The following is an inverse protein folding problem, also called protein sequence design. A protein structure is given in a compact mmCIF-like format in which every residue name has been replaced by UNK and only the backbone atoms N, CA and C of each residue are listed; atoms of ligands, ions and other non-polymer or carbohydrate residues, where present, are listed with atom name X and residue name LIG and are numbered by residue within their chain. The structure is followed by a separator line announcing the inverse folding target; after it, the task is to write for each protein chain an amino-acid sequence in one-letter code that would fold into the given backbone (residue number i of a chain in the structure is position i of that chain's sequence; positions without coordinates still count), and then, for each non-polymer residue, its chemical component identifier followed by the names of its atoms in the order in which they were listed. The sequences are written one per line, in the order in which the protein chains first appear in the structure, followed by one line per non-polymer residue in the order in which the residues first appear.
data_IF_266015540537
#
_entry.id   IF_266015540537
#
_cell.length_a   1.000
_cell.length_b   1.000
_cell.length_c   1.000
_cell.angle_alpha   90.00
_cell.angle_beta   90.00
_cell.angle_gamma   90.00
#
_symmetry.space_group_name_H-M   'P 1'
#
loop_
_entity.id
_entity.type
_entity.pdbx_description
1 polymer ?
#
# COMPACT_ATOMS: atom_id res chain seq x y z
N UNK A 1 -3.34 1.30 10.53
CA UNK A 1 -2.23 0.88 10.53
C UNK A 1 -2.24 -0.60 10.08
N UNK A 2 -1.03 -0.94 9.01
CA UNK A 2 -1.72 -2.34 8.63
C UNK A 2 -1.62 -3.12 9.75
N UNK A 3 -2.47 -4.23 10.31
CA UNK A 3 -2.67 -5.35 10.93
C UNK A 3 -1.99 -6.55 10.66
N UNK A 4 -1.97 -7.04 9.08
CA UNK A 4 -1.91 -8.73 8.81
C UNK A 4 -1.57 -8.00 6.88
N UNK A 5 -0.24 -9.01 6.85
CA UNK A 5 -0.05 -8.68 5.77
C UNK A 5 -0.35 -10.61 5.39
N UNK A 6 -0.68 -10.64 4.02
CA UNK A 6 -0.49 -12.00 2.90
C UNK A 6 0.25 -12.24 1.99
N UNK A 7 1.01 -13.34 1.76
CA UNK A 7 1.69 -12.60 0.40
C UNK A 7 1.72 -13.87 -0.43
N UNK A 8 0.98 -14.78 -2.07
CA UNK A 8 1.48 -15.55 -2.10
C UNK A 8 2.33 -15.64 -3.97
N UNK A 9 2.97 -16.13 -4.59
CA UNK A 9 3.76 -16.50 -5.09
C UNK A 9 4.73 -15.13 -5.07
N UNK A 10 5.23 -14.43 -3.78
CA UNK A 10 5.44 -13.65 -4.11
C UNK A 10 7.22 -13.11 -3.84
N UNK A 11 8.26 -13.54 -4.33
CA UNK A 11 9.91 -13.32 -3.81
C UNK A 11 9.89 -14.51 -3.53
N UNK A 12 10.37 -14.55 -2.73
CA UNK A 12 10.99 -15.90 -1.53
C UNK A 12 9.56 -16.34 -1.15
N UNK A 13 8.51 -16.10 -1.10
CA UNK A 13 7.01 -16.87 -1.00
C UNK A 13 6.33 -17.22 -1.58
N UNK A 14 6.17 -18.51 -1.30
CA UNK A 14 5.23 -19.38 -2.36
C UNK A 14 3.93 -19.08 -1.90
N UNK A 15 3.65 -19.01 -0.41
CA UNK A 15 2.61 -18.55 0.34
C UNK A 15 3.14 -18.23 2.03
N UNK A 16 2.21 -16.98 2.16
CA UNK A 16 2.73 -16.00 3.36
C UNK A 16 1.30 -15.90 4.40
N UNK A 17 0.76 -16.48 5.12
CA UNK A 17 -0.64 -16.68 5.55
C UNK A 17 -0.75 -15.33 6.88
N UNK A 18 -1.55 -14.77 6.93
CA UNK A 18 -1.71 -13.72 8.22
C UNK A 18 -0.68 -13.48 9.18
N UNK A 19 0.19 -13.01 8.40
CA UNK A 19 1.48 -12.49 9.09
C UNK A 19 0.75 -10.78 9.52
N UNK A 20 1.16 -11.01 11.20
CA UNK A 20 0.17 -10.28 11.82
C UNK A 20 1.34 -9.24 12.00
N UNK A 21 0.82 -7.51 12.12
CA UNK A 21 1.95 -6.51 12.25
C UNK A 21 1.87 -6.25 14.06
N UNK A 22 2.57 -5.82 14.57
CA UNK A 22 2.29 -5.17 16.04
C UNK A 22 3.04 -4.16 16.12
N UNK A 23 3.20 -3.42 17.01
CA UNK A 23 3.03 -1.71 17.04
C UNK A 23 4.78 -1.95 16.69
N UNK A 24 5.63 -2.90 17.55
CA UNK A 24 6.86 -2.96 16.96
C UNK A 24 7.42 -4.67 16.68
N UNK A 25 7.82 -4.59 15.27
CA UNK A 25 7.37 -5.48 14.94
C UNK A 25 9.17 -5.93 14.40
N UNK A 26 9.82 -6.90 14.60
CA UNK A 26 11.48 -7.28 14.29
C UNK A 26 11.64 -8.51 13.61
N UNK A 27 11.91 -8.15 12.35
CA UNK A 27 12.15 -9.57 11.54
C UNK A 27 13.91 -9.87 11.55
N UNK A 28 13.95 -10.88 12.04
CA UNK A 28 15.25 -11.80 12.04
C UNK A 28 15.41 -13.14 11.16
N UNK A 29 16.21 -13.44 11.08
CA UNK A 29 16.68 -14.97 10.37
C UNK A 29 17.71 -15.09 9.30
N UNK A 30 17.89 -15.99 8.61
CA UNK A 30 18.88 -16.19 7.77
C UNK A 30 19.18 -14.91 6.68
N UNK A 31 20.01 -15.05 5.57
CA UNK A 31 20.11 -13.60 4.51
C UNK A 31 19.10 -14.81 3.51
N UNK A 32 18.17 -14.07 2.68
CA UNK A 32 17.08 -15.04 1.67
C UNK A 32 15.75 -15.70 1.98
N UNK A 33 15.72 -15.68 3.49
CA UNK A 33 14.75 -16.39 3.82
C UNK A 33 13.41 -15.40 3.84
N UNK A 34 12.98 -14.45 3.04
CA UNK A 34 11.98 -13.81 3.05
C UNK A 34 11.80 -12.58 3.68
N UNK A 35 12.57 -11.75 4.97
CA UNK A 35 12.47 -10.60 5.42
C UNK A 35 12.39 -9.26 4.57
N UNK A 36 12.66 -9.25 3.57
CA UNK A 36 12.94 -7.70 2.80
C UNK A 36 11.65 -8.21 1.78
N UNK A 37 11.15 -9.46 1.36
CA UNK A 37 9.84 -9.73 0.82
C UNK A 37 8.89 -8.63 2.06
N UNK A 38 8.52 -9.35 2.94
CA UNK A 38 7.25 -8.14 3.48
C UNK A 38 7.91 -7.11 3.79
N UNK A 39 8.60 -6.61 3.48
CA UNK A 39 9.31 -5.32 3.39
C UNK A 39 8.81 -4.33 2.05
N UNK A 40 9.16 -5.22 1.29
CA UNK A 40 9.22 -4.71 -0.28
C UNK A 40 7.41 -4.50 -0.62
N UNK A 41 6.68 -5.90 0.20
CA UNK A 41 5.54 -5.92 -0.15
C UNK A 41 4.95 -4.39 -0.09
N UNK A 42 5.03 -4.17 1.12
CA UNK A 42 4.53 -2.50 1.87
C UNK A 42 4.94 -1.45 0.91
N UNK A 43 6.03 -1.72 0.33
CA UNK A 43 6.54 -0.31 -0.28
C UNK A 43 6.06 0.00 -1.50
N UNK A 44 6.23 -1.35 -2.26
CA UNK A 44 5.61 -1.73 -3.30
C UNK A 44 4.19 -1.13 -3.36
N UNK A 45 3.45 -1.26 -2.89
CA UNK A 45 1.96 -0.74 -2.64
C UNK A 45 2.20 0.36 -2.34
N UNK A 46 2.74 1.16 -1.38
CA UNK A 46 3.25 2.84 -1.20
C UNK A 46 3.81 3.24 -2.50
N UNK A 47 4.79 3.05 -2.83
CA UNK A 47 5.30 3.43 -4.25
C UNK A 47 4.09 3.58 -5.39
N UNK A 48 3.31 2.83 -5.42
CA UNK A 48 2.24 2.44 -6.38
C UNK A 48 1.16 3.58 -6.14
N UNK A 49 0.48 3.73 -4.76
CA UNK A 49 -0.67 4.58 -4.50
C UNK A 49 0.18 6.35 -4.62
N UNK A 50 1.37 6.28 -4.16
CA UNK A 50 1.77 7.78 -4.22
C UNK A 50 2.27 8.36 -5.78
N UNK A 51 2.03 7.44 -6.29
CA UNK A 51 2.87 8.12 -7.97
C UNK A 51 1.44 8.36 -8.82
N UNK A 52 2.10 9.34 -9.47
CA UNK A 52 1.46 10.06 -10.51
C UNK A 52 1.18 9.33 -11.79
N UNK A 53 2.00 8.29 -11.84
CA UNK A 53 2.16 7.14 -13.03
C UNK A 53 1.03 6.45 -12.07
N UNK A 54 -0.05 6.36 -13.51
CA UNK A 54 -1.35 5.45 -13.76
C UNK A 54 -1.12 3.83 -14.09
N UNK A 55 0.04 3.57 -13.44
CA UNK A 55 0.14 1.93 -13.76
C UNK A 55 -0.29 1.08 -12.40
N UNK A 56 -0.86 -0.18 -12.81
CA UNK A 56 -1.42 -1.26 -11.79
C UNK A 56 0.09 -1.38 -10.94
N UNK A 57 0.89 -1.58 -11.01
CA UNK A 57 1.93 -2.02 -9.80
C UNK A 57 3.52 -0.90 -10.39
N UNK A 58 3.85 -0.30 -9.77
CA UNK A 58 4.98 0.06 -10.04
C UNK A 58 5.97 -0.30 -9.87
N UNK A 59 6.64 -1.66 -10.24
CA UNK A 59 7.43 -2.25 -9.90
C UNK A 59 9.19 -1.84 -9.64
N UNK A 60 9.36 -0.51 -9.89
CA UNK A 60 10.36 0.37 -10.11
C UNK A 60 10.17 1.83 -9.64
N UNK A 61 10.51 2.76 -8.62
CA UNK A 61 10.73 3.82 -8.43
C UNK A 61 10.96 4.12 -7.30
N UNK A 62 11.18 4.69 -6.45
CA UNK A 62 12.12 5.52 -5.53
C UNK A 62 12.35 4.41 -4.22
N UNK A 63 11.02 3.95 -3.48
CA UNK A 63 11.54 3.05 -2.55
C UNK A 63 12.21 1.90 -2.46
N UNK A 64 11.09 1.10 -3.95
CA UNK A 64 12.05 -0.02 -4.40
C UNK A 64 12.19 -0.51 -6.06
N UNK A 65 13.31 -0.96 -6.14
CA UNK A 65 13.36 -1.76 -7.80
C UNK A 65 13.56 -3.12 -7.67
N UNK A 66 12.04 -3.23 -7.95
CA UNK A 66 11.85 -4.70 -7.84
C UNK A 66 12.55 -5.32 -9.23
N UNK A 67 13.03 -4.81 -10.13
CA UNK A 67 12.58 -5.10 -11.93
C UNK A 67 11.60 -5.85 -12.57
N UNK A 68 11.88 -7.08 -13.12
CA UNK A 68 10.32 -7.36 -14.06
C UNK A 68 9.51 -8.16 -13.07
N UNK A 69 8.57 -8.37 -13.93
CA UNK A 69 6.93 -9.69 -12.87
C UNK A 69 8.17 -10.61 -12.92
N UNK A 70 8.77 -10.96 -13.37
CA UNK A 70 10.02 -12.52 -13.33
C UNK A 70 11.03 -12.62 -11.90
N UNK A 71 10.95 -10.99 -11.54
CA UNK A 71 11.54 -10.95 -10.37
C UNK A 71 10.97 -10.98 -9.21
N UNK A 72 9.51 -10.71 -9.41
CA UNK A 72 8.73 -10.67 -8.41
C UNK A 72 8.00 -11.65 -8.26
N UNK A 73 7.66 -12.89 -8.97
CA UNK A 73 7.11 -13.92 -8.96
C UNK A 73 7.92 -15.50 -8.20
N UNK A 74 7.10 -16.03 -7.53
CA UNK A 74 8.26 -17.09 -6.88
C UNK A 74 8.33 -18.28 -7.76
N UNK A 75 9.97 -19.04 -7.88
CA UNK A 75 10.46 -19.34 -8.29
C UNK A 75 10.46 -19.17 -10.11
N UNK A 76 10.25 -17.59 -10.36
CA UNK A 76 9.99 -17.35 -11.97
C UNK A 76 8.59 -18.07 -12.81
N UNK A 77 7.81 -18.54 -11.91
CA UNK A 77 7.09 -19.23 -12.68
C UNK A 77 5.77 -18.60 -12.88
N UNK A 78 6.03 -18.02 -13.98
CA UNK A 78 5.29 -17.05 -15.23
C UNK A 78 3.78 -17.30 -15.47
N UNK A 79 3.19 -18.63 -15.16
CA UNK A 79 2.13 -18.91 -14.83
C UNK A 79 1.35 -18.83 -13.96
N UNK A 80 1.50 -18.21 -12.80
CA UNK A 80 0.77 -17.68 -11.59
C UNK A 80 0.73 -16.56 -11.48
N UNK A 81 -0.17 -16.05 -10.09
CA UNK A 81 -0.43 -15.20 -9.86
C UNK A 81 0.45 -14.61 -9.02
N UNK A 82 1.03 -13.41 -8.77
CA UNK A 82 1.24 -13.19 -7.65
C UNK A 82 0.01 -12.34 -6.85
N UNK A 83 0.06 -12.67 -5.70
CA UNK A 83 -1.24 -12.36 -4.44
C UNK A 83 -0.77 -11.50 -3.37
N UNK A 84 -1.15 -10.28 -3.18
CA UNK A 84 -1.13 -9.49 -2.22
C UNK A 84 -2.15 -9.20 -1.47
N UNK A 85 -2.52 -9.51 0.13
CA UNK A 85 -3.52 -9.22 1.65
C UNK A 85 -3.21 -8.27 1.88
N UNK A 86 -3.57 -6.83 1.98
CA UNK A 86 -3.34 -5.82 3.17
C UNK A 86 -4.73 -6.12 3.87
N UNK A 87 -4.32 -6.29 5.31
CA UNK A 87 -5.52 -5.78 6.38
C UNK A 87 -5.02 -4.09 7.04
N UNK A 88 -5.71 -3.42 7.01
CA UNK A 88 -5.85 -2.52 7.51
C UNK A 88 -6.73 -2.09 8.82
N UNK A 89 -6.65 -1.58 9.86
CA UNK A 89 -7.41 -1.47 11.10
C UNK A 89 -7.08 0.16 11.04
N UNK A 90 -8.37 0.51 11.37
CA UNK A 90 -8.80 2.15 10.94
C UNK A 90 -9.67 2.68 11.79
N UNK A 91 -8.99 3.71 12.87
CA UNK A 91 -9.68 4.60 13.54
C UNK A 91 -10.64 5.77 12.81
N UNK A 92 -11.95 5.66 12.59
CA UNK A 92 -12.36 6.35 11.76
C UNK A 92 -12.44 8.15 11.98
N UNK A 93 -11.96 8.43 13.15
CA UNK A 93 -11.95 9.67 14.09
C UNK A 93 -10.69 10.40 13.32
N UNK A 94 -10.06 9.50 12.60
CA UNK A 94 -8.18 10.29 12.01
C UNK A 94 -8.88 10.71 10.36
N UNK A 95 -9.89 10.30 10.26
CA UNK A 95 -10.38 10.26 8.48
C UNK A 95 -11.38 10.90 8.52
N UNK A 96 -12.45 11.39 9.68
CA UNK A 96 -13.80 12.07 9.81
C UNK A 96 -13.53 13.69 9.40
N UNK A 97 -12.02 14.04 9.58
CA UNK A 97 -12.04 15.83 9.37
C UNK A 97 -11.88 15.84 7.70
N UNK A 98 -11.41 15.00 6.99
CA UNK A 98 -11.05 15.25 5.59
C UNK A 98 -12.19 14.40 4.70
N UNK A 99 -12.26 15.13 3.63
CA UNK A 99 -14.05 15.32 2.82
C UNK A 99 -13.91 14.03 1.76
N UNK A 100 -12.80 13.06 1.26
CA UNK A 100 -12.46 12.46 0.04
C UNK A 100 -12.62 10.92 0.50
N UNK A 101 -12.09 10.60 2.14
CA UNK A 101 -12.14 9.36 2.34
C UNK A 101 -13.51 9.28 3.07
N UNK A 102 -14.16 9.80 3.81
CA UNK A 102 -15.21 9.62 3.89
C UNK A 102 -16.49 9.21 3.27
N UNK A 103 -16.31 9.29 1.67
CA UNK A 103 -16.90 9.05 0.73
C UNK A 103 -16.96 7.45 0.73
N UNK A 104 -15.47 6.82 0.22
CA UNK A 104 -15.32 5.98 0.19
C UNK A 104 -15.72 5.19 1.38
N UNK A 105 -15.61 5.24 2.36
CA UNK A 105 -16.12 4.15 3.52
C UNK A 105 -17.59 4.33 3.54
N UNK A 106 -18.36 5.49 3.21
CA UNK A 106 -19.43 5.34 3.17
C UNK A 106 -19.92 4.72 1.90
N UNK A 107 -19.41 4.41 0.98
CA UNK A 107 -19.62 3.09 0.06
C UNK A 107 -19.61 1.83 0.07
N UNK A 108 -18.95 1.48 1.31
CA UNK A 108 -19.30 0.12 2.08
C UNK A 108 -19.41 -0.44 3.00
N UNK A 109 -19.91 1.14 3.90
CA UNK A 109 -20.64 0.94 5.01
C UNK A 109 -22.19 1.74 4.70
N UNK A 110 -22.95 1.47 5.95
CA UNK A 110 -24.21 2.34 5.70
C UNK A 110 -24.11 3.18 6.92
N UNK A 111 -24.77 4.51 6.72
CA UNK A 111 -24.55 5.59 7.71
C UNK A 111 -25.21 5.37 9.46
N UNK A 112 -25.63 4.53 9.38
CA UNK A 112 -25.68 3.25 10.94
C UNK A 112 -24.52 3.12 11.19
N UNK A 113 -23.84 2.14 10.36
CA UNK A 113 -22.65 1.31 10.76
C UNK A 113 -22.04 2.35 11.20
N UNK A 114 -21.31 3.16 10.34
CA UNK A 114 -20.69 4.46 10.36
C UNK A 114 -20.71 4.99 11.78
N UNK A 115 -21.68 5.41 11.93
CA UNK A 115 -22.27 6.20 13.30
C UNK A 115 -21.99 4.77 14.60
N UNK A 116 -22.53 4.01 14.68
CA UNK A 116 -22.17 2.94 15.78
C UNK A 116 -20.49 2.65 15.57
N UNK A 117 -19.58 2.79 14.66
CA UNK A 117 -18.06 2.60 14.87
C UNK A 117 -17.82 3.93 15.99
N UNK A 118 -18.29 4.69 15.21
CA UNK A 118 -17.89 6.24 15.23
C UNK A 118 -18.25 6.54 17.31
N UNK A 119 -19.12 5.95 17.60
CA UNK A 119 -20.07 6.30 18.77
C UNK A 119 -19.50 5.45 19.99
N UNK A 120 -18.58 3.95 19.48
CA UNK A 120 -18.63 3.01 20.14
C UNK A 120 -17.20 3.30 20.46
N UNK A 121 -15.82 4.36 19.59
CA UNK A 121 -14.43 4.48 19.61
C UNK A 121 -14.18 2.94 18.95
N UNK A 122 -14.92 2.32 17.60
CA UNK A 122 -14.52 1.07 17.34
C UNK A 122 -13.61 1.17 15.75
N UNK A 123 -12.74 0.56 15.34
CA UNK A 123 -11.98 0.53 14.43
C UNK A 123 -12.78 -0.41 13.57
N UNK A 124 -12.67 0.26 12.36
CA UNK A 124 -12.53 -0.54 11.16
C UNK A 124 -11.87 -1.27 10.66
N UNK A 125 -12.18 -2.23 10.45
CA UNK A 125 -11.08 -3.19 9.52
C UNK A 125 -11.18 -3.47 8.02
N UNK A 126 -10.47 -2.43 7.39
CA UNK A 126 -10.48 -2.19 5.80
C UNK A 126 -9.66 -4.05 5.28
N UNK A 127 -9.52 -4.39 4.18
CA UNK A 127 -9.03 -5.91 3.08
C UNK A 127 -8.64 -5.28 1.99
N UNK A 128 -7.76 -5.00 1.50
CA UNK A 128 -6.95 -4.90 0.07
C UNK A 128 -6.12 -6.08 -0.84
N UNK A 129 -7.07 -6.98 -1.18
CA UNK A 129 -6.39 -8.13 -1.80
C UNK A 129 -6.09 -7.61 -3.15
N UNK A 130 -5.08 -8.24 -3.90
CA UNK A 130 -4.39 -7.88 -5.38
C UNK A 130 -4.09 -8.90 -5.68
N UNK A 131 -4.52 -9.44 -6.78
CA UNK A 131 -3.65 -10.79 -7.52
C UNK A 131 -3.37 -9.82 -8.71
N UNK A 132 -2.17 -10.07 -9.34
CA UNK A 132 -1.71 -9.43 -10.67
C UNK A 132 -1.26 -11.00 -11.18
N UNK A 133 -0.83 -11.23 -12.96
CA UNK A 133 -0.75 -11.86 -13.62
C UNK A 133 0.49 -11.37 -15.03
N UNK A 134 0.93 -12.07 -15.54
CA UNK A 134 1.12 -11.15 -16.88
C UNK A 134 0.06 -11.37 -17.70
N UNK A 135 0.07 -10.70 -18.70
CA UNK A 135 -1.22 -10.38 -19.66
C UNK A 135 -1.21 -11.83 -20.70
N UNK A 136 -2.04 -12.44 -21.01
CA UNK A 136 -1.80 -12.91 -22.37
C UNK A 136 -2.55 -12.80 -23.71
N UNK A 137 -1.91 -13.46 -24.43
CA UNK A 137 -1.95 -13.15 -26.00
C UNK A 137 -1.20 -11.82 -26.51
N UNK A 138 0.04 -11.56 -25.63
CA UNK A 138 0.66 -10.21 -26.27
C UNK A 138 1.39 -10.91 -27.28
N UNK A 139 1.78 -10.06 -27.99
CA UNK A 139 2.41 -9.74 -29.57
C UNK A 139 4.02 -9.85 -29.14
N UNK A 140 4.65 -10.86 -29.07
CA UNK A 140 6.06 -10.87 -28.39
C UNK A 140 7.57 -10.30 -29.10
N UNK A 141 6.48 -10.15 -30.75
CA UNK A 141 7.64 -9.17 -31.12
C UNK A 141 7.64 -7.68 -30.44
N UNK A 142 6.25 -6.66 -29.88
CA UNK A 142 6.29 -5.51 -29.36
C UNK A 142 6.39 -5.79 -27.84
N UNK A 143 6.49 -6.64 -26.95
CA UNK A 143 7.26 -6.59 -25.67
C UNK A 143 8.01 -7.58 -25.20
N UNK A 144 9.18 -7.54 -25.53
CA UNK A 144 10.28 -8.43 -25.58
C UNK A 144 10.71 -8.36 -24.11
N UNK A 145 10.89 -7.22 -23.35
CA UNK A 145 11.54 -7.31 -21.77
C UNK A 145 10.72 -6.90 -20.95
N UNK A 146 9.64 -5.98 -21.11
CA UNK A 146 8.82 -5.34 -20.29
C UNK A 146 7.39 -6.28 -20.57
N UNK A 147 7.22 -7.24 -20.12
CA UNK A 147 5.44 -8.01 -20.48
C UNK A 147 4.61 -7.01 -19.61
N UNK A 148 3.19 -6.52 -20.40
CA UNK A 148 2.20 -5.99 -19.96
C UNK A 148 1.54 -6.69 -18.48
N UNK A 149 1.35 -6.20 -17.12
CA UNK A 149 0.84 -6.95 -16.41
C UNK A 149 -0.58 -6.72 -16.12
N UNK A 150 -1.57 -7.85 -15.80
CA UNK A 150 -2.93 -7.42 -15.11
C UNK A 150 -3.16 -7.89 -14.34
N UNK A 151 -4.53 -6.84 -13.67
CA UNK A 151 -5.14 -7.73 -12.59
C UNK A 151 -5.73 -8.75 -12.87
N UNK A 152 -5.62 -9.80 -12.10
CA UNK A 152 -6.16 -11.07 -12.02
C UNK A 152 -7.75 -11.28 -11.54
N UNK A 153 -7.51 -10.16 -10.08
CA UNK A 153 -8.15 -10.21 -9.29
C UNK A 153 -8.20 -9.09 -8.38
N UNK A 154 -9.27 -7.93 -7.92
CA UNK A 154 -8.86 -6.72 -6.89
C UNK A 154 -10.52 -7.00 -6.29
N UNK A 155 -10.14 -7.29 -4.98
CA UNK A 155 -10.86 -7.38 -3.49
C UNK A 155 -11.15 -5.93 -2.89
N UNK A 156 -11.59 -4.99 -2.60
CA UNK A 156 -11.76 -3.86 -1.59
C UNK A 156 -13.33 -4.67 -0.63
N UNK A 157 -12.44 -4.94 0.62
CA UNK A 157 -14.17 -5.35 1.51
C UNK A 157 -13.50 -4.57 2.93
N UNK A 158 -14.76 -4.06 3.77
CA UNK A 158 -14.49 -4.30 5.08
C UNK A 158 -15.11 -5.05 5.91
N UNK A 159 -14.79 -5.54 6.99
CA UNK A 159 -15.07 -6.88 8.06
C UNK A 159 -16.49 -6.06 8.61
N UNK A 160 -17.09 -6.95 9.29
CA UNK A 160 -18.33 -6.80 9.40
C UNK A 160 -18.03 -7.03 11.15
N UNK A 161 -19.03 -6.41 12.21
CA UNK A 161 -18.89 -6.10 13.63
C UNK A 161 -20.06 -6.03 14.26
N UNK A 162 -20.38 -6.91 15.72
CA UNK A 162 -20.96 -6.38 16.22
C UNK A 162 -20.91 -5.44 17.83
N UNK A 163 -21.95 -4.61 16.91
CA UNK A 163 -21.64 -3.25 18.15
C UNK A 163 -23.37 -3.45 18.65
N UNK A 164 -23.21 -2.99 20.34
CA UNK A 164 -24.71 -3.05 21.18
C UNK A 164 -25.54 -4.38 20.72
N UNK A 165 -24.63 -5.58 20.55
CA UNK A 165 -25.60 -6.41 20.02
C UNK A 165 -26.28 -6.09 18.28
N UNK A 166 -26.25 -5.58 17.89
CA UNK A 166 -26.82 -5.59 16.01
C UNK A 166 -25.44 -5.75 15.59
N UNK A 167 -25.63 -6.81 14.39
CA UNK A 167 -24.64 -6.98 13.32
C UNK A 167 -24.56 -5.78 12.34
N UNK A 168 -23.43 -5.81 12.11
CA UNK A 168 -23.18 -5.19 10.65
C UNK A 168 -22.11 -6.15 9.86
N UNK A 169 -22.90 -6.60 8.82
CA UNK A 169 -22.14 -7.90 8.16
C UNK A 169 -20.68 -7.31 7.23
N UNK A 170 -20.03 -7.82 6.84
CA UNK A 170 -18.91 -7.89 5.85
C UNK A 170 -19.73 -7.15 4.44
N UNK A 171 -18.79 -6.37 4.10
CA UNK A 171 -18.82 -5.26 2.56
C UNK A 171 -18.09 -5.42 1.43
N UNK A 172 -18.12 -5.98 0.64
CA UNK A 172 -17.06 -5.56 -0.25
C UNK A 172 -17.36 -5.55 -1.73
N UNK A 173 -16.20 -5.21 -2.24
CA UNK A 173 -16.63 -4.99 -4.25
C UNK A 173 -15.28 -5.96 -4.73
N UNK A 174 -15.46 -6.66 -5.65
CA UNK A 174 -14.63 -7.59 -6.26
C UNK A 174 -14.44 -7.65 -7.71
N UNK A 175 -13.37 -7.24 -8.17
CA UNK A 175 -12.96 -7.98 -9.31
C UNK A 175 -12.64 -9.12 -9.86
N UNK A 176 -12.68 -10.13 -10.63
CA UNK A 176 -12.25 -11.20 -11.35
C UNK A 176 -12.30 -11.22 -12.93
N UNK A 177 -10.79 -11.41 -13.23
CA UNK A 177 -10.68 -11.51 -14.43
C UNK A 177 -11.21 -12.69 -14.75
N UNK A 178 -11.68 -12.62 -16.26
CA UNK A 178 -12.09 -13.73 -16.72
C UNK A 178 -11.32 -14.37 -18.30
N UNK A 179 -11.64 -13.20 -19.38
CA UNK A 179 -10.94 -13.42 -20.91
C UNK A 179 -10.70 -12.18 -21.47
N UNK A 180 -9.59 -11.77 -22.20
CA UNK A 180 -9.64 -10.71 -23.00
C UNK A 180 -10.61 -9.33 -22.88
N UNK A 181 -10.12 -8.90 -21.37
CA UNK A 181 -10.67 -7.92 -20.83
C UNK A 181 -11.86 -8.01 -20.32
N UNK A 182 -12.92 -8.87 -20.26
CA UNK A 182 -14.08 -9.51 -19.51
C UNK A 182 -13.68 -9.69 -18.06
N UNK A 183 -14.10 -8.84 -16.73
CA UNK A 183 -14.51 -9.21 -15.36
C UNK A 183 -15.54 -9.58 -15.12
N UNK A 184 -15.64 -10.19 -13.84
CA UNK A 184 -16.80 -10.52 -12.98
C UNK A 184 -16.46 -9.53 -12.13
N UNK A 185 -17.54 -8.53 -12.01
CA UNK A 185 -17.96 -7.91 -10.80
C UNK A 185 -18.60 -8.26 -9.70
N UNK A 186 -18.32 -8.58 -8.48
CA UNK A 186 -19.13 -9.06 -6.90
C UNK A 186 -19.48 -7.67 -6.53
N UNK A 187 -20.56 -7.40 -5.70
CA UNK A 187 -20.44 -6.28 -4.55
C UNK A 187 -21.45 -6.89 -3.60
N UNK A 188 -21.40 -6.75 -2.24
CA UNK A 188 -22.25 -7.25 -1.17
C UNK A 188 -21.96 -6.26 -0.37
N UNK A 189 -23.52 -6.19 0.10
CA UNK A 189 -23.97 -5.24 1.66
C UNK A 189 -23.06 -3.99 0.89
N UNK A 190 -22.82 -3.29 -0.10
CA UNK A 190 -22.47 -2.27 -0.19
C UNK A 190 -23.56 -0.82 -0.47
N UNK A 191 -23.25 0.25 -0.56
CA UNK A 191 -24.16 1.16 -0.56
C UNK A 191 -24.23 2.45 -1.65
N UNK A 192 -25.42 2.35 -1.98
CA UNK A 192 -25.47 3.46 -3.76
C UNK A 192 -25.41 4.56 -3.26
N UNK A 193 -26.34 4.99 -1.80
CA UNK A 193 -26.46 6.76 -1.80
C UNK A 193 -26.23 6.27 -0.30
N UNK A 194 -24.91 7.29 0.21
CA UNK A 194 -24.62 7.33 1.72
C UNK A 194 -25.73 7.99 2.72
N UNK A 195 -26.60 8.54 2.19
CA UNK A 195 -27.66 9.06 2.98
C UNK A 195 -28.86 7.86 3.08
N UNK A 196 -28.75 6.82 2.46
CA UNK A 196 -29.03 5.90 2.61
C UNK A 196 -28.73 4.53 3.59
N UNK A 197 -29.67 3.79 4.20
CA UNK A 197 -29.10 2.98 5.27
C UNK A 197 -29.72 1.43 4.35
N UNK A 198 -29.93 1.31 3.13
CA UNK A 198 -30.27 0.25 2.61
C UNK A 198 -28.85 -0.37 1.64
N UNK A 199 -28.75 -1.21 1.77
CA UNK A 199 -27.69 -2.28 0.89
C UNK A 199 -27.41 -2.86 -0.12
N UNK A 200 -27.06 -2.71 -1.63
CA UNK A 200 -27.19 -3.92 -2.68
C UNK A 200 -26.17 -4.79 -2.80
N UNK A 201 -26.45 -5.60 -2.96
CA UNK A 201 -25.52 -6.77 -3.49
C UNK A 201 -26.18 -7.32 -5.12
N UNK A 202 -24.87 -8.07 -5.68
CA UNK A 202 -24.98 -8.12 -7.01
C UNK A 202 -24.07 -8.51 -7.20
N UNK A 203 -23.96 -8.95 -8.94
CA UNK A 203 -22.46 -9.48 -10.06
C UNK A 203 -23.30 -9.29 -11.27
N UNK A 204 -21.90 -8.82 -11.82
CA UNK A 204 -22.70 -8.42 -13.18
C UNK A 204 -20.96 -8.52 -14.15
N UNK A 205 -21.28 -9.03 -15.70
CA UNK A 205 -19.90 -9.08 -16.53
C UNK A 205 -19.50 -7.76 -16.99
N UNK A 206 -18.13 -7.11 -16.77
CA UNK A 206 -18.22 -5.90 -17.49
C UNK A 206 -17.35 -6.34 -18.21
N UNK A 207 -16.30 -5.29 -19.23
CA UNK A 207 -15.42 -4.93 -20.00
C UNK A 207 -14.54 -3.72 -19.42
N UNK A 208 -13.53 -4.25 -19.60
CA UNK A 208 -12.28 -3.06 -18.40
C UNK A 208 -11.45 -2.96 -19.35
N UNK A 209 -11.45 -1.82 -20.32
CA UNK A 209 -10.85 -0.95 -21.20
C UNK A 209 -9.00 -1.54 -20.35
N UNK A 210 -9.28 -0.69 -19.25
CA UNK A 210 -7.51 -0.37 -18.73
C UNK A 210 -7.59 -0.20 -17.32
N UNK A 211 -6.28 -0.24 -16.12
CA UNK A 211 -7.02 -0.14 -14.75
C UNK A 211 -5.69 1.28 -15.19
N UNK A 212 -6.08 2.42 -14.44
CA UNK A 212 -5.50 3.46 -13.71
C UNK A 212 -5.31 2.82 -12.02
N UNK A 213 -4.24 2.80 -11.71
CA UNK A 213 -3.63 1.60 -10.50
C UNK A 213 -4.99 0.55 -10.31
N UNK A 214 -5.52 1.10 -9.14
CA UNK A 214 -6.61 0.26 -9.10
C UNK A 214 -8.16 0.57 -9.83
N UNK A 215 -8.04 1.95 -9.89
CA UNK A 215 -9.57 1.51 -10.75
C UNK A 215 -9.73 2.03 -11.90
N UNK A 216 -10.88 1.02 -12.18
CA UNK A 216 -11.07 -0.03 -13.71
C UNK A 216 -11.88 1.51 -14.53
N UNK A 217 -11.12 1.45 -16.02
CA UNK A 217 -12.05 2.30 -16.76
C UNK A 217 -13.04 1.19 -17.29
N UNK A 218 -14.11 1.40 -17.41
CA UNK A 218 -15.11 1.41 -18.07
C UNK A 218 -15.90 1.85 -19.03
N UNK A 219 -15.54 1.31 -19.90
CA UNK A 219 -16.17 2.48 -21.65
C UNK A 219 -17.92 2.46 -20.94
N UNK A 220 -18.57 1.02 -20.70
CA UNK A 220 -19.79 1.12 -21.07
C UNK A 220 -20.26 2.14 -19.88
N UNK A 221 -21.38 2.87 -20.37
CA UNK A 221 -21.71 4.36 -19.51
C UNK A 221 -23.13 3.64 -18.29
N UNK A 222 -23.47 1.92 -18.94
CA UNK A 222 -25.09 1.24 -18.71
C UNK A 222 -24.96 0.62 -17.20
N UNK A 223 -24.08 0.95 -17.13
CA UNK A 223 -23.30 -0.18 -15.34
C UNK A 223 -23.70 0.23 -14.34
N UNK A 224 -24.74 -0.17 -14.12
CA UNK A 224 -26.03 -0.16 -12.57
C UNK A 224 -25.28 -0.23 -11.12
N UNK A 225 -23.82 -0.57 -11.12
CA UNK A 225 -22.71 -0.59 -10.19
C UNK A 225 -22.09 0.20 -9.51
N UNK A 226 -22.06 0.78 -8.36
CA UNK A 226 -20.89 1.63 -7.45
C UNK A 226 -19.84 1.24 -7.78
N UNK A 227 -18.67 1.51 -8.89
CA UNK A 227 -17.91 1.83 -9.28
C UNK A 227 -17.24 2.73 -8.25
N UNK A 228 -17.91 3.66 -7.46
CA UNK A 228 -17.17 4.82 -7.01
C UNK A 228 -16.08 4.10 -5.86
N UNK A 229 -16.58 2.71 -5.16
CA UNK A 229 -15.69 2.34 -4.22
C UNK A 229 -14.37 2.03 -4.60
N UNK A 230 -13.90 1.94 -6.16
CA UNK A 230 -12.32 1.81 -7.15
C UNK A 230 -12.20 3.26 -7.31
N UNK A 231 -12.60 4.41 -7.52
CA UNK A 231 -12.31 5.47 -7.60
C UNK A 231 -11.60 6.12 -6.57
N UNK A 232 -12.57 5.71 -5.45
CA UNK A 232 -12.02 6.52 -3.82
C UNK A 232 -10.81 5.48 -3.07
N UNK A 233 -10.63 4.42 -3.36
CA UNK A 233 -9.89 3.68 -2.75
C UNK A 233 -8.70 4.70 -2.76
N UNK A 234 -7.95 5.13 -3.96
CA UNK A 234 -6.98 5.89 -4.12
C UNK A 234 -6.72 6.81 -2.53
N UNK A 235 -7.61 7.60 -2.72
CA UNK A 235 -7.41 8.67 -1.93
C UNK A 235 -7.21 8.42 -0.57
N UNK A 236 -8.52 7.10 0.14
CA UNK A 236 -8.43 6.16 1.29
C UNK A 236 -7.12 5.71 1.31
N UNK A 237 -6.58 4.97 0.67
CA UNK A 237 -4.99 4.31 0.53
C UNK A 237 -3.86 5.28 0.35
N UNK A 238 -4.14 6.56 -0.12
CA UNK A 238 -2.87 7.89 0.36
C UNK A 238 -3.09 8.28 1.62
N UNK A 239 -4.26 8.65 2.34
CA UNK A 239 -4.55 8.58 3.53
C UNK A 239 -3.38 7.68 5.03
N UNK A 240 -3.86 6.29 4.44
CA UNK A 240 -3.18 5.56 5.00
C UNK A 240 -1.87 5.63 4.98
N UNK A 241 -1.20 5.38 3.54
CA UNK A 241 0.18 5.64 3.48
C UNK A 241 0.81 6.90 3.84
N UNK A 242 0.55 7.70 3.48
CA UNK A 242 0.44 9.48 3.94
C UNK A 242 1.75 9.28 5.48
N UNK A 243 1.15 8.13 6.67
CA UNK A 243 1.65 8.00 7.74
C UNK A 243 2.83 7.24 7.96
N UNK A 244 3.43 6.39 6.68
CA UNK A 244 3.88 5.32 6.68
C UNK A 244 5.65 6.17 6.58
N UNK A 245 6.61 6.20 6.89
CA UNK A 245 7.99 6.46 6.85
C UNK A 245 8.75 5.53 6.28
N UNK A 246 9.25 4.93 5.37
CA UNK A 246 10.36 4.25 5.23
C UNK A 246 12.35 5.09 5.64
N UNK A 247 12.26 4.75 6.88
CA UNK A 247 13.89 4.59 6.99
C UNK A 247 14.86 3.40 6.09
N UNK A 248 15.36 3.65 5.04
CA UNK A 248 15.94 2.87 4.26
C UNK A 248 16.90 2.08 4.98
N UNK A 249 17.99 1.50 4.61
CA UNK A 249 19.93 1.27 4.70
C UNK A 249 19.72 2.49 5.06
N UNK A 250 20.74 3.33 5.57
CA UNK A 250 21.72 4.71 5.54
C UNK A 250 22.77 4.33 5.57
N UNK A 251 23.20 3.25 4.40
CA UNK A 251 24.70 2.44 4.14
C UNK A 251 24.51 2.55 2.49
N UNK A 252 24.29 3.52 1.91
CA UNK A 252 24.83 3.99 0.59
C UNK A 252 26.76 4.14 0.79
N UNK A 253 27.41 3.39 -0.03
CA UNK A 253 28.86 3.23 -0.25
C UNK A 253 29.42 4.68 -0.28
N UNK A 254 30.42 5.02 0.04
CA UNK A 254 30.88 6.83 -0.12
C UNK A 254 31.10 6.58 -1.54
N UNK A 255 30.75 7.48 -2.52
CA UNK A 255 30.87 7.78 -3.57
C UNK A 255 32.66 8.32 -3.78
N UNK A 256 33.12 8.01 -5.01
CA UNK A 256 34.25 9.43 -4.69
C UNK A 256 34.39 10.37 -5.43
N UNK A 257 32.58 10.89 -5.77
CA UNK A 257 32.43 11.91 -6.73
C UNK A 257 31.04 11.94 -6.17
N UNK A 258 30.75 13.50 -5.81
CA UNK A 258 29.15 13.54 -5.47
C UNK A 258 29.17 14.48 -6.16
N UNK A 259 28.03 14.61 -7.31
CA UNK A 259 27.84 15.62 -8.35
C UNK A 259 26.93 16.62 -7.47
N UNK A 260 26.59 17.50 -7.38
CA UNK A 260 25.36 18.66 -7.32
C UNK A 260 24.65 19.07 -8.38
N UNK A 261 23.44 18.37 -8.30
CA UNK A 261 22.43 18.36 -9.32
C UNK A 261 21.49 18.96 -8.86
N UNK A 262 21.04 18.53 -7.71
CA UNK A 262 19.71 19.29 -7.85
C UNK A 262 20.04 19.74 -6.26
N UNK A 263 18.78 20.33 -5.37
CA UNK A 263 19.02 21.19 -4.68
C UNK A 263 17.69 19.76 -3.68
N UNK A 264 18.77 19.25 -2.72
CA UNK A 264 18.27 18.01 -2.03
C UNK A 264 18.11 18.05 -0.24
N UNK A 265 16.84 18.29 0.28
CA UNK A 265 16.06 18.17 1.37
C UNK A 265 16.31 16.65 1.72
N UNK A 266 16.17 15.78 1.86
CA UNK A 266 16.34 14.40 2.82
C UNK A 266 17.07 13.61 2.22
N UNK A 267 17.62 12.73 2.84
CA UNK A 267 18.96 12.14 3.12
C UNK A 267 18.92 10.54 1.79
N UNK A 268 17.89 11.11 1.24
CA UNK A 268 17.18 9.73 0.60
C UNK A 268 17.43 8.38 1.47
N UNK A 269 16.71 7.37 0.07
CA UNK A 269 16.47 6.24 0.79
C UNK A 269 17.68 5.57 1.49
N UNK A 270 18.59 5.31 0.78
CA UNK A 270 19.78 4.24 0.98
C UNK A 270 21.01 5.14 1.99
N UNK A 271 20.70 6.76 1.97
CA UNK A 271 22.04 7.56 2.27
C UNK A 271 22.51 8.30 1.63
N UNK A 272 21.83 7.89 -0.29
CA UNK A 272 22.12 8.46 -1.43
C UNK A 272 22.98 10.08 -1.40
N UNK A 273 22.18 11.08 -0.48
CA UNK A 273 22.25 12.24 -0.34
C UNK A 273 22.78 12.78 1.05
N UNK A 274 23.27 12.27 2.04
CA UNK A 274 23.70 12.33 3.33
C UNK A 274 25.07 13.04 3.38
N UNK A 275 25.85 12.99 2.51
CA UNK A 275 27.01 13.90 2.10
C UNK A 275 26.80 15.09 1.86
N UNK A 276 26.02 15.08 0.99
CA UNK A 276 25.26 16.47 0.40
C UNK A 276 24.80 17.53 1.64
N UNK A 277 23.61 16.88 2.32
CA UNK A 277 22.73 17.09 3.27
C UNK A 277 24.03 17.79 4.30
N UNK A 278 25.09 16.87 4.68
CA UNK A 278 25.93 16.86 5.65
C UNK A 278 26.10 18.50 5.56
N UNK A 279 26.95 18.31 4.16
CA UNK A 279 28.16 19.85 4.15
C UNK A 279 27.29 21.01 3.80
N UNK A 280 25.74 21.18 3.89
CA UNK A 280 24.91 21.98 3.86
C UNK A 280 24.53 22.70 5.56
N UNK A 281 24.59 21.30 6.26
CA UNK A 281 23.91 21.22 7.64
C UNK A 281 24.86 20.85 8.54
N UNK A 282 26.34 21.12 8.82
CA UNK A 282 26.81 20.89 9.71
C UNK A 282 27.47 21.90 10.48
N UNK A 283 26.87 23.14 10.12
CA UNK A 283 27.11 24.31 11.47
C UNK A 283 25.62 24.60 12.16
N UNK A 284 24.80 23.79 11.62
CA UNK A 284 23.52 24.03 12.14
C UNK A 284 23.24 23.60 13.54
N UNK A 285 22.61 24.61 14.22
CA UNK A 285 22.26 23.64 15.75
C UNK A 285 21.73 22.82 16.03
N UNK A 286 21.83 21.65 16.82
CA UNK A 286 21.05 20.42 16.87
C UNK A 286 20.26 21.04 18.34
N UNK A 287 19.25 20.59 18.56
CA UNK A 287 18.66 20.68 19.98
C UNK A 287 18.96 19.95 21.01
N UNK A 288 19.15 20.24 22.15
CA UNK A 288 19.74 19.53 23.43
C UNK A 288 19.28 18.16 23.05
N UNK A 289 20.39 17.04 22.83
CA UNK A 289 20.09 15.55 23.26
C UNK A 289 20.71 14.77 23.48
N UNK A 290 20.29 14.08 24.09
CA UNK A 290 21.08 12.68 24.57
C UNK A 290 21.80 11.33 23.86
N UNK A 291 23.13 11.75 24.39
CA UNK A 291 24.37 10.76 23.63
C UNK A 291 24.41 9.56 24.53
N UNK A 292 24.33 8.34 24.24
CA UNK A 292 24.82 7.32 24.92
C UNK A 292 26.60 7.19 24.97
N UNK A 293 26.54 7.19 26.37
CA UNK A 293 28.38 7.70 26.30
C UNK A 293 28.49 5.83 27.02
N UNK A 294 29.40 5.33 26.39
CA UNK A 294 29.62 4.21 26.63
C UNK A 294 31.07 3.88 27.64
N UNK A 295 31.35 4.61 28.37
CA UNK A 295 32.23 5.24 29.21
C UNK A 295 31.48 5.25 30.57
N UNK A 296 30.46 6.30 30.59
CA UNK A 296 29.48 6.50 31.73
C UNK A 296 28.50 5.34 32.03
N UNK A 297 28.41 4.59 30.89
CA UNK A 297 26.95 3.72 30.91
C UNK A 297 25.94 4.49 30.74
N UNK A 298 25.72 5.26 30.55
CA UNK A 298 24.85 6.34 30.73
C UNK A 298 24.36 7.12 29.52
N UNK A 299 23.10 8.01 29.22
CA UNK A 299 23.07 8.85 28.33
C UNK A 299 23.07 10.13 28.94
N UNK A 300 24.08 11.00 28.33
CA UNK A 300 24.16 12.29 28.49
C UNK A 300 23.49 13.56 27.66
N UNK A 301 23.17 14.32 28.34
CA UNK A 301 22.22 15.16 27.93
C UNK A 301 23.31 16.44 27.16
N UNK A 302 23.97 15.96 26.00
CA UNK A 302 24.42 17.49 24.98
C UNK A 302 24.26 18.34 24.47
N UNK A 303 24.20 19.69 24.79
CA UNK A 303 24.00 21.22 24.44
C UNK A 303 24.39 21.92 23.60
N UNK A 304 24.19 22.71 23.05
CA UNK A 304 24.21 23.26 21.73
C UNK A 304 25.40 23.08 20.71
N UNK A 305 25.30 21.45 20.42
CA UNK A 305 26.21 21.22 19.45
C UNK A 305 25.45 21.61 18.05
N UNK A 306 26.77 21.35 17.10
CA UNK A 306 26.29 21.48 15.74
C UNK A 306 26.31 20.25 15.38
N UNK A 307 25.61 20.22 14.39
CA UNK A 307 25.65 18.08 13.53
C UNK A 307 27.33 17.64 12.90
N UNK A 308 28.41 18.59 12.34
CA UNK A 308 29.27 18.27 12.94
C UNK A 308 30.58 17.73 13.83
N UNK A 309 29.84 18.31 15.05
CA UNK A 309 30.42 18.19 16.48
C UNK A 309 29.48 16.53 17.01
N UNK A 310 28.41 16.35 16.62
CA UNK A 310 27.80 15.09 17.02
C UNK A 310 28.26 14.07 16.20
#
# INVERSE_FOLDING_TARGET
MISRISLKNFKAFQKLEDFEMKPITILCGINSCGKSSIIQSILLLKQTIESQKRNILLLNSKYVKLGTFENIIYNKDKTKTVEFNFEFEVNLSHFAKRRPHIFFIRSLITQDYFKALRDANKNLIFELRLGIKIKEGIDESKFTYLKPIVINHLRISIKGIKIKGKIYPDSYTSLQFLKKNQYKLVFRNVVNNYREDKTISGEELINIDRFIQFYPSIPDREVKVPIRVFRDIDFFLNEIFRNYRFLGPLREEPSRRYIYEDEVLEIGIKGENSAYLFLNEKVKKLSDHFFYNLKTDNFELIKKINLEQA
#
